data_IF_817591076870
#
_entry.id   IF_817591076870
#
_cell.length_a   1.000
_cell.length_b   1.000
_cell.length_c   1.000
_cell.angle_alpha   90.00
_cell.angle_beta   90.00
_cell.angle_gamma   90.00
#
_symmetry.space_group_name_H-M   'P 1'
#
loop_
_entity.id
_entity.type
_entity.pdbx_description
1 polymer ?
#
# COMPACT_ATOMS: atom_id res chain seq x y z
N UNK A 1 -15.00 -1.01 9.85
CA UNK A 1 -13.48 -0.63 9.72
C UNK A 1 -12.59 0.51 9.90
N UNK A 2 -13.39 1.05 11.40
CA UNK A 2 -12.57 1.80 12.20
C UNK A 2 -11.56 1.52 12.64
N UNK A 3 -11.03 0.54 13.13
CA UNK A 3 -9.09 -0.09 13.41
C UNK A 3 -8.14 0.62 12.48
N UNK A 4 -8.58 0.48 11.22
CA UNK A 4 -8.00 1.19 10.41
C UNK A 4 -7.65 3.05 10.41
N UNK A 5 -8.63 3.19 11.10
CA UNK A 5 -8.27 5.21 11.31
C UNK A 5 -7.22 5.23 12.53
N UNK A 6 -6.60 6.51 12.11
CA UNK A 6 -5.06 6.75 12.56
C UNK A 6 -3.12 6.57 11.85
N UNK A 7 -2.73 6.52 12.52
CA UNK A 7 -1.49 6.41 11.76
C UNK A 7 -0.88 5.66 11.86
N UNK A 8 -0.74 5.01 10.46
CA UNK A 8 0.69 3.81 10.76
C UNK A 8 2.39 3.97 10.01
N UNK A 9 2.57 3.27 10.73
CA UNK A 9 4.17 3.81 10.49
C UNK A 9 5.07 2.20 10.01
N UNK A 10 5.68 2.12 8.72
CA UNK A 10 6.35 0.93 8.15
C UNK A 10 7.30 0.61 9.39
N UNK A 11 7.44 -0.52 9.92
CA UNK A 11 7.99 -0.79 10.72
C UNK A 11 9.83 -1.52 10.03
N UNK A 12 9.74 -1.63 8.51
CA UNK A 12 11.07 -2.28 7.96
C UNK A 12 10.92 -3.34 7.96
N UNK A 13 10.09 -4.30 8.88
CA UNK A 13 10.01 -5.56 8.58
C UNK A 13 9.21 -6.18 7.31
N UNK A 14 10.27 -7.09 6.77
CA UNK A 14 9.47 -7.77 5.21
C UNK A 14 9.66 -9.23 4.40
N UNK A 15 8.53 -9.79 4.73
CA UNK A 15 8.98 -11.12 4.21
C UNK A 15 8.61 -11.18 2.86
N UNK A 16 9.46 -12.13 2.35
CA UNK A 16 9.43 -12.69 0.85
C UNK A 16 9.84 -11.69 -0.21
N UNK A 17 10.75 -10.50 0.59
CA UNK A 17 10.59 -8.99 -0.30
C UNK A 17 11.58 -9.40 -1.63
N UNK A 18 12.85 -10.38 -1.26
CA UNK A 18 13.80 -10.56 -2.43
C UNK A 18 13.12 -11.24 -3.75
N UNK A 19 12.40 -12.40 -3.54
CA UNK A 19 11.75 -13.32 -4.35
C UNK A 19 10.50 -12.28 -5.16
N UNK A 20 9.89 -11.64 -4.34
CA UNK A 20 9.07 -10.29 -4.78
C UNK A 20 9.99 -9.62 -6.09
N UNK A 21 10.97 -8.53 -5.15
CA UNK A 21 12.14 -7.73 -6.00
C UNK A 21 12.10 -8.18 -7.22
N UNK A 22 12.92 -9.54 -7.30
CA UNK A 22 13.20 -9.98 -7.98
C UNK A 22 12.17 -10.17 -9.49
N UNK A 23 11.00 -11.26 -9.13
CA UNK A 23 10.15 -11.02 -10.07
C UNK A 23 9.51 -10.28 -10.37
N UNK A 24 9.58 -8.87 -9.91
CA UNK A 24 9.51 -7.07 -10.73
C UNK A 24 9.95 -7.09 -11.54
N UNK A 25 11.32 -7.53 -11.24
CA UNK A 25 12.45 -7.39 -12.25
C UNK A 25 13.58 -6.40 -11.77
N UNK A 26 13.82 -5.69 -11.14
CA UNK A 26 14.37 -4.73 -10.05
C UNK A 26 15.36 -5.18 -10.41
N UNK A 27 16.13 -3.94 -10.25
CA UNK A 27 18.44 -4.72 -10.24
C UNK A 27 18.46 -4.27 -8.20
N UNK A 28 19.42 -5.17 -8.29
CA UNK A 28 20.16 -5.56 -7.51
C UNK A 28 20.23 -3.81 -6.48
N UNK A 29 20.37 -2.86 -6.74
CA UNK A 29 20.95 -1.55 -6.20
C UNK A 29 19.44 -1.23 -5.68
N UNK A 30 18.70 -0.95 -7.06
CA UNK A 30 17.17 -0.46 -6.69
C UNK A 30 16.24 -1.28 -5.44
N UNK A 31 16.44 -2.50 -5.53
CA UNK A 31 15.98 -3.84 -4.56
C UNK A 31 16.65 -3.50 -3.04
N UNK A 32 18.07 -2.84 -3.03
CA UNK A 32 18.86 -2.72 -1.51
C UNK A 32 18.33 -1.12 -0.78
N UNK A 33 17.54 -0.14 -2.27
CA UNK A 33 17.10 1.03 -1.91
C UNK A 33 15.71 0.72 -1.01
N UNK A 34 15.04 -0.03 -2.22
CA UNK A 34 13.40 -0.36 -1.47
C UNK A 34 13.15 -0.99 -0.18
N UNK A 35 14.44 -1.85 0.10
CA UNK A 35 14.35 -2.15 2.01
C UNK A 35 14.62 -1.24 2.84
N UNK A 36 15.14 -0.07 2.48
CA UNK A 36 15.65 0.98 3.53
C UNK A 36 14.25 1.99 3.27
N UNK A 37 13.07 1.97 2.70
CA UNK A 37 12.09 2.89 2.60
C UNK A 37 11.46 2.38 3.90
N UNK A 38 10.75 3.67 4.49
CA UNK A 38 9.82 3.40 5.15
C UNK A 38 8.73 4.39 4.40
N UNK A 39 7.01 3.38 5.17
CA UNK A 39 5.78 4.38 4.68
C UNK A 39 5.08 4.89 5.78
N UNK A 40 4.49 5.76 6.18
CA UNK A 40 3.75 6.44 6.55
C UNK A 40 2.53 6.10 6.17
N UNK A 41 1.60 5.80 6.66
CA UNK A 41 0.16 6.26 6.07
C UNK A 41 -0.66 6.61 7.23
N UNK A 42 -1.89 7.85 6.78
CA UNK A 42 -2.85 7.60 7.76
C UNK A 42 -4.04 8.31 6.98
N UNK A 43 -4.90 7.26 7.79
CA UNK A 43 -6.01 6.90 7.34
C UNK A 43 -7.13 7.91 8.32
N UNK A 44 -8.43 8.51 7.44
CA UNK A 44 -9.31 8.95 8.06
C UNK A 44 -10.78 9.16 7.31
N UNK A 45 -11.79 9.26 8.22
CA UNK A 45 -13.01 9.00 7.66
C UNK A 45 -14.14 10.04 8.40
N UNK A 46 -14.35 10.20 6.99
CA UNK A 46 -15.81 11.70 7.14
C UNK A 46 -16.59 11.07 6.31
N UNK A 47 -18.17 10.95 7.00
CA UNK A 47 -20.10 10.23 6.72
C UNK A 47 -18.80 8.56 5.85
N UNK A 48 -19.19 9.00 4.52
CA UNK A 48 -18.66 7.49 3.37
C UNK A 48 -17.34 7.76 2.60
N UNK A 49 -16.83 8.97 2.95
CA UNK A 49 -15.43 9.61 2.44
C UNK A 49 -14.00 8.71 3.07
N UNK A 50 -13.09 7.89 2.81
CA UNK A 50 -12.02 7.77 3.22
C UNK A 50 -11.36 8.82 2.45
N UNK A 51 -10.07 9.08 3.42
CA UNK A 51 -9.02 10.11 2.71
C UNK A 51 -7.93 8.82 3.46
N UNK A 52 -6.62 8.56 2.08
CA UNK A 52 -5.38 7.81 3.18
C UNK A 52 -4.32 8.87 2.39
N UNK A 53 -3.91 9.43 3.38
CA UNK A 53 -2.53 10.26 3.37
C UNK A 53 -1.13 9.32 3.61
N UNK A 54 -0.46 8.90 2.41
CA UNK A 54 1.20 8.44 2.51
C UNK A 54 1.79 9.53 2.26
N UNK A 55 3.15 9.33 3.08
CA UNK A 55 4.71 9.94 2.44
C UNK A 55 5.59 8.48 2.97
N UNK A 56 6.44 8.33 2.08
CA UNK A 56 7.42 7.82 2.35
C UNK A 56 9.06 8.64 2.40
N UNK A 57 9.67 7.79 3.15
CA UNK A 57 11.08 8.46 3.27
C UNK A 57 11.97 8.65 1.70
N UNK A 58 11.85 7.57 1.13
CA UNK A 58 12.10 7.44 -0.37
C UNK A 58 12.08 9.07 -1.30
N UNK A 59 11.07 9.69 -0.61
CA UNK A 59 10.84 11.28 -0.85
C UNK A 59 10.21 12.19 0.43
N UNK A 60 11.28 12.38 0.61
CA UNK A 60 11.46 13.75 2.10
C UNK A 60 10.59 14.66 1.57
N UNK A 61 9.61 15.06 2.63
CA UNK A 61 8.43 16.49 2.77
C UNK A 61 7.65 16.36 0.99
N UNK A 62 7.46 15.40 0.56
CA UNK A 62 6.77 15.04 -0.19
C UNK A 62 5.10 13.91 0.93
N UNK A 63 4.23 14.15 0.28
CA UNK A 63 2.76 13.37 0.50
C UNK A 63 1.57 13.41 -0.61
N UNK A 64 0.95 12.02 -0.53
CA UNK A 64 0.16 11.63 -1.41
C UNK A 64 -0.95 11.44 -1.04
N UNK A 65 -1.90 12.01 -0.90
CA UNK A 65 -3.49 12.03 -0.42
C UNK A 65 -4.60 11.26 -1.44
N UNK A 66 -5.14 10.03 -1.12
CA UNK A 66 -6.29 9.91 -2.07
C UNK A 66 -7.78 9.98 -1.32
N UNK A 67 -8.19 10.16 -1.69
CA UNK A 67 -10.00 10.22 -1.45
C UNK A 67 -11.16 9.02 -2.19
N UNK A 68 -11.30 8.17 -1.47
CA UNK A 68 -12.06 7.21 -2.05
C UNK A 68 -12.98 6.50 -1.26
N UNK A 69 -14.13 5.78 -1.92
CA UNK A 69 -15.16 5.06 -1.55
C UNK A 69 -15.06 3.51 -1.50
N UNK A 70 -15.58 2.83 -0.16
CA UNK A 70 -14.93 1.71 -0.23
C UNK A 70 -16.56 0.92 -1.27
N UNK A 71 -15.60 0.20 -1.88
CA UNK A 71 -16.81 -0.79 -3.62
C UNK A 71 -16.39 -0.18 -4.81
N UNK A 72 -15.90 1.32 -4.83
CA UNK A 72 -15.66 2.58 -5.80
C UNK A 72 -13.96 2.11 -6.51
N UNK A 73 -14.53 2.33 -7.75
CA UNK A 73 -13.15 2.05 -8.39
C UNK A 73 -12.66 3.69 -8.30
N UNK A 74 -11.37 3.66 -8.08
CA UNK A 74 -10.75 5.08 -7.55
C UNK A 74 -9.84 5.21 -8.74
N UNK A 75 -9.37 6.86 -9.43
CA UNK A 75 -8.39 6.53 -10.46
C UNK A 75 -7.31 7.88 -9.78
N UNK A 76 -6.09 7.09 -9.80
CA UNK A 76 -5.37 8.55 -9.37
C UNK A 76 -3.77 8.48 -9.74
N UNK A 77 -2.94 8.90 -9.48
CA UNK A 77 -1.44 8.67 -9.46
C UNK A 77 -0.63 8.63 -7.83
N UNK A 78 0.48 7.53 -8.46
CA UNK A 78 0.88 7.56 -7.40
C UNK A 78 1.85 8.12 -6.69
N UNK A 79 2.28 7.74 -5.72
CA UNK A 79 3.59 8.84 -5.12
C UNK A 79 4.94 9.10 -5.94
N UNK A 80 4.90 8.10 -6.77
CA UNK A 80 6.48 7.98 -8.09
C UNK A 80 5.41 8.14 -9.36
N UNK A 81 4.15 8.93 -9.51
CA UNK A 81 3.78 9.81 -10.63
C UNK A 81 3.07 8.32 -11.84
N UNK A 82 3.07 7.36 -11.37
CA UNK A 82 2.38 6.15 -11.77
C UNK A 82 1.10 6.21 -12.24
N UNK A 83 0.15 6.20 -13.08
CA UNK A 83 -1.38 5.78 -13.24
C UNK A 83 -1.46 4.90 -12.31
N UNK A 84 -2.56 5.26 -11.11
CA UNK A 84 -3.58 3.80 -10.52
C UNK A 84 -4.70 3.78 -10.89
N UNK A 85 -5.36 3.23 -10.81
CA UNK A 85 -6.61 2.31 -10.31
C UNK A 85 -6.75 1.49 -9.23
N UNK A 86 -7.96 1.36 -8.80
CA UNK A 86 -7.79 0.94 -7.11
C UNK A 86 -9.42 0.76 -7.05
N UNK A 87 -9.44 -0.77 -6.43
CA UNK A 87 -10.69 -0.80 -5.69
C UNK A 87 -10.89 -1.08 -4.29
N UNK A 88 -11.04 -0.47 -3.17
CA UNK A 88 -10.66 -1.67 -1.72
C UNK A 88 -12.24 -2.33 -1.23
N UNK A 89 -12.47 -2.77 -0.87
CA UNK A 89 -12.95 -3.52 -0.47
C UNK A 89 -12.98 -3.91 0.94
N UNK A 90 -14.10 -3.56 1.62
CA UNK A 90 -14.28 -4.22 3.31
C UNK A 90 -14.73 -5.71 3.33
N UNK A 91 -13.16 -6.13 3.74
CA UNK A 91 -13.88 -7.97 3.92
C UNK A 91 -14.65 -8.16 5.38
N UNK A 92 -14.33 -7.57 6.57
CA UNK A 92 -14.62 -7.35 7.95
C UNK A 92 -13.92 -5.84 8.67
N UNK A 93 -14.52 -5.98 10.05
CA UNK A 93 -14.30 -4.68 9.91
C UNK A 93 -12.58 -4.60 10.52
N UNK A 94 -11.68 -5.39 10.97
CA UNK A 94 -10.48 -5.21 11.00
C UNK A 94 -9.61 -5.57 9.65
N UNK A 95 -10.43 -5.98 8.16
CA UNK A 95 -9.69 -6.35 7.58
C UNK A 95 -10.25 -5.95 5.95
N UNK A 96 -9.34 -5.56 4.97
CA UNK A 96 -9.72 -4.91 3.75
C UNK A 96 -8.53 -5.42 2.52
N UNK A 97 -9.46 -5.80 1.59
CA UNK A 97 -8.76 -6.06 0.09
C UNK A 97 -8.75 -5.03 -0.96
N UNK A 98 -7.77 -4.79 -1.53
CA UNK A 98 -7.20 -3.88 -2.20
C UNK A 98 -7.00 -4.80 -4.03
N UNK A 99 -7.37 -4.32 -4.96
CA UNK A 99 -7.84 -4.44 -6.30
C UNK A 99 -6.98 -3.24 -7.30
N UNK A 100 -5.55 -3.43 -7.21
CA UNK A 100 -5.11 -2.19 -7.74
C UNK A 100 -4.23 -2.59 -9.10
N UNK A 101 -4.51 -1.19 -9.79
CA UNK A 101 -3.41 -1.45 -11.28
C UNK A 101 -2.49 -0.09 -11.36
N UNK A 102 -1.31 -0.70 -11.73
CA UNK A 102 -0.42 0.50 -12.07
C UNK A 102 -0.09 0.14 -13.36
N UNK A 103 -0.10 1.50 -14.18
CA UNK A 103 0.48 1.94 -14.72
C UNK A 103 1.87 1.56 -15.52
N UNK A 104 2.74 1.21 -15.81
CA UNK A 104 3.96 0.80 -16.23
C UNK A 104 4.33 0.55 -17.98
N UNK A 105 4.84 1.38 -17.95
CA UNK A 105 5.11 1.87 -19.68
C UNK A 105 3.69 2.12 -19.94
N UNK A 106 3.12 1.11 -21.34
CA UNK A 106 1.91 1.24 -21.95
C UNK A 106 1.32 -0.21 -21.38
N UNK A 107 1.94 -1.17 -20.25
CA UNK A 107 0.89 -1.80 -19.72
C UNK A 107 0.27 -1.86 -18.56
N UNK A 108 -0.75 -2.32 -18.08
CA UNK A 108 -1.24 -2.54 -16.67
C UNK A 108 -0.85 -3.36 -15.98
N UNK A 109 -0.46 -3.74 -14.56
CA UNK A 109 0.19 -4.49 -14.02
C UNK A 109 -1.01 -4.73 -12.93
N UNK A 110 -1.51 -6.01 -12.60
CA UNK A 110 -2.32 -5.69 -11.38
C UNK A 110 -1.71 -6.52 -10.10
N UNK A 111 -2.19 -5.70 -8.98
CA UNK A 111 -1.50 -6.86 -7.89
C UNK A 111 -2.74 -6.79 -6.78
N UNK A 112 -2.77 -7.30 -6.00
CA UNK A 112 -3.82 -7.53 -4.79
C UNK A 112 -3.09 -7.28 -3.55
N UNK A 113 -3.47 -6.55 -2.89
CA UNK A 113 -3.18 -6.53 -1.40
C UNK A 113 -4.53 -6.74 -0.57
N UNK A 114 -4.15 -7.22 0.57
CA UNK A 114 -4.94 -7.34 2.11
C UNK A 114 -4.09 -6.46 2.54
N UNK A 115 -4.76 -5.91 4.10
CA UNK A 115 -4.54 -5.32 5.27
C UNK A 115 -5.61 -6.15 6.07
N UNK A 116 -5.08 -6.57 7.47
CA UNK A 116 -4.83 -6.68 8.30
C UNK A 116 -4.84 -6.60 9.68
N UNK A 117 -5.53 -5.66 10.43
CA UNK A 117 -5.35 -4.67 11.73
C UNK A 117 -5.11 -5.41 12.68
N UNK A 118 -4.40 -5.78 13.82
CA UNK A 118 -4.43 -7.04 15.09
C UNK A 118 -4.03 -6.00 15.88
N UNK A 119 -4.66 -5.31 17.47
CA UNK A 119 -4.27 -3.73 17.66
C UNK A 119 -4.07 -2.78 17.16
N UNK A 120 -2.46 -2.90 17.54
CA UNK A 120 -1.13 -1.65 17.15
C UNK A 120 -0.51 -2.11 15.99
N UNK A 121 -1.01 -3.50 15.58
CA UNK A 121 -0.07 -4.07 14.19
C UNK A 121 -1.02 -4.27 12.75
N UNK A 122 -0.30 -3.46 11.93
CA UNK A 122 -1.33 -3.86 10.77
C UNK A 122 -0.55 -4.28 9.85
N UNK A 123 -0.85 -5.80 9.41
CA UNK A 123 -0.10 -6.43 8.51
C UNK A 123 -0.81 -5.82 7.14
N UNK A 124 0.37 -6.02 6.07
CA UNK A 124 0.01 -5.70 4.77
C UNK A 124 0.47 -6.61 3.90
N UNK A 125 -0.55 -7.78 2.86
CA UNK A 125 0.27 -8.65 2.08
C UNK A 125 -0.17 -8.19 0.65
N UNK A 126 0.81 -7.92 0.16
CA UNK A 126 0.76 -7.51 -1.57
C UNK A 126 1.07 -8.91 -2.39
N UNK A 127 0.26 -9.37 -3.29
CA UNK A 127 0.80 -10.24 -4.06
C UNK A 127 0.29 -9.82 -5.84
N UNK A 128 1.90 -9.92 -6.39
CA UNK A 128 1.75 -9.89 -7.87
C UNK A 128 2.93 -10.64 -8.67
N UNK A 129 2.87 -10.84 -9.85
CA UNK A 129 4.19 -11.47 -10.22
C UNK A 129 4.20 -12.63 -10.24
N UNK A 130 2.93 -13.74 -9.88
CA UNK A 130 3.12 -15.02 -9.09
C UNK A 130 3.66 -14.86 -7.35
N UNK A 131 3.91 -13.66 -7.02
CA UNK A 131 4.87 -13.86 -5.76
C UNK A 131 3.74 -13.28 -4.80
N UNK A 132 4.49 -13.23 -3.11
CA UNK A 132 3.31 -12.36 -2.04
C UNK A 132 4.48 -12.09 -1.65
N UNK A 133 4.49 -10.60 -1.10
CA UNK A 133 5.61 -9.82 0.32
C UNK A 133 4.03 -9.66 1.08
N UNK A 134 4.73 -9.56 2.65
CA UNK A 134 3.90 -9.30 3.57
C UNK A 134 5.67 -7.88 4.41
N UNK A 135 4.25 -7.09 4.93
CA UNK A 135 4.83 -5.78 5.57
C UNK A 135 4.10 -5.84 6.63
N UNK A 136 4.99 -5.14 7.54
CA UNK A 136 3.90 -4.68 9.16
C UNK A 136 4.18 -3.38 9.05
N UNK A 137 3.21 -2.95 9.60
CA UNK A 137 2.82 -1.36 10.40
C UNK A 137 2.72 -1.20 11.57
N UNK A 138 3.31 -0.47 12.72
CA UNK A 138 2.83 -0.06 13.54
C UNK A 138 1.79 1.20 13.68
N UNK A 139 0.89 1.07 14.77
CA UNK A 139 0.10 2.21 14.54
C UNK A 139 1.20 3.43 16.02
N UNK A 140 0.63 4.51 15.27
CA UNK A 140 1.26 5.82 16.19
C UNK A 140 0.55 6.29 17.40
#
# INVERSE_FOLDING_TARGET
MAAFVGTWEDTGERENFEEFAKAMGQTPETTEMFRKVRNTLRYTVDGDTWTMCLTSSAQPGKEKVYTYRIGQEMKDTALDGKEIKNVITKVSENEMREEMKVKTDDSWTDYKLTRKVDGDTMTTTVSAFGQTMITKQRRK
#
